data_IF_682606068450
#
_entry.id   IF_682606068450
#
_cell.length_a   1.000
_cell.length_b   1.000
_cell.length_c   1.000
_cell.angle_alpha   90.00
_cell.angle_beta   90.00
_cell.angle_gamma   90.00
#
_symmetry.space_group_name_H-M   'P 1'
#
loop_
_entity.id
_entity.type
_entity.pdbx_description
1 polymer ?
#
# COMPACT_ATOMS: atom_id res chain seq x y z
N UNK A 1 32.71 -41.30 -71.84
CA UNK A 1 31.26 -40.98 -71.64
C UNK A 1 30.57 -41.08 -70.39
N UNK A 2 30.38 -40.22 -69.51
CA UNK A 2 29.29 -38.92 -69.40
C UNK A 2 29.84 -37.92 -68.82
N UNK A 3 30.32 -36.53 -68.81
CA UNK A 3 30.40 -35.16 -68.26
C UNK A 3 29.84 -35.27 -67.11
N UNK A 4 30.09 -34.17 -66.29
CA UNK A 4 29.34 -33.33 -65.55
C UNK A 4 30.27 -32.57 -65.15
N UNK A 5 30.36 -31.19 -65.26
CA UNK A 5 31.33 -30.15 -64.45
C UNK A 5 29.94 -29.73 -63.67
N UNK A 6 30.16 -28.82 -62.66
CA UNK A 6 29.55 -27.93 -62.10
C UNK A 6 30.20 -27.25 -61.04
N UNK A 7 30.17 -25.76 -61.21
CA UNK A 7 30.80 -24.48 -60.82
C UNK A 7 30.17 -24.20 -59.37
N UNK A 8 31.27 -23.98 -58.23
CA UNK A 8 31.42 -23.16 -57.30
C UNK A 8 30.48 -24.33 -55.99
N UNK A 9 31.25 -24.00 -54.51
CA UNK A 9 31.06 -24.21 -53.24
C UNK A 9 31.60 -25.26 -52.81
N UNK A 10 33.11 -24.96 -51.94
CA UNK A 10 33.66 -25.76 -51.12
C UNK A 10 32.67 -26.50 -50.04
N UNK A 11 32.53 -27.76 -49.71
CA UNK A 11 32.48 -28.65 -48.58
C UNK A 11 34.04 -29.48 -48.68
N UNK A 12 34.71 -29.45 -47.55
CA UNK A 12 35.83 -30.76 -47.07
C UNK A 12 35.20 -31.09 -45.67
N UNK A 13 34.81 -32.49 -45.50
CA UNK A 13 34.67 -33.49 -44.95
C UNK A 13 36.61 -34.03 -44.79
N UNK A 14 36.85 -34.47 -44.00
CA UNK A 14 37.93 -35.24 -43.74
C UNK A 14 38.09 -35.80 -42.46
N UNK A 15 37.42 -37.39 -42.88
CA UNK A 15 37.95 -38.06 -41.81
C UNK A 15 38.88 -38.72 -42.18
N UNK A 16 40.15 -39.35 -41.18
CA UNK A 16 40.82 -40.54 -41.09
C UNK A 16 41.57 -40.55 -39.60
N UNK A 17 41.86 -41.70 -39.20
CA UNK A 17 41.95 -42.36 -37.83
C UNK A 17 43.42 -42.65 -37.13
N UNK A 18 43.82 -43.56 -36.47
CA UNK A 18 44.86 -44.37 -35.90
C UNK A 18 44.25 -44.72 -34.63
N UNK A 19 43.80 -45.70 -34.51
CA UNK A 19 44.75 -47.72 -34.39
C UNK A 19 45.09 -47.07 -33.20
N UNK A 20 44.93 -48.11 -31.55
CA UNK A 20 44.17 -49.57 -31.79
C UNK A 20 44.48 -49.88 -30.26
N UNK A 21 43.60 -51.13 -30.01
CA UNK A 21 44.15 -51.98 -28.52
C UNK A 21 44.09 -51.51 -27.19
N UNK A 22 43.44 -52.39 -26.34
CA UNK A 22 42.16 -53.36 -26.00
C UNK A 22 42.40 -54.32 -25.28
N UNK A 23 40.77 -54.67 -24.58
CA UNK A 23 40.64 -55.51 -23.50
C UNK A 23 39.15 -55.37 -22.98
N UNK A 24 38.56 -56.49 -22.84
CA UNK A 24 36.99 -56.34 -22.30
C UNK A 24 36.98 -57.22 -21.42
N UNK A 25 35.80 -57.06 -20.36
CA UNK A 25 34.60 -57.93 -19.64
C UNK A 25 35.61 -58.42 -18.42
N UNK A 26 35.16 -58.05 -17.21
CA UNK A 26 33.80 -58.55 -16.24
C UNK A 26 33.78 -57.62 -14.86
N UNK A 27 32.75 -58.34 -14.59
CA UNK A 27 32.14 -57.86 -13.40
C UNK A 27 30.82 -56.50 -12.83
N UNK A 28 29.98 -57.09 -12.97
CA UNK A 28 28.40 -56.70 -12.60
C UNK A 28 28.40 -56.65 -11.09
N UNK A 29 28.99 -55.72 -9.94
CA UNK A 29 28.51 -55.46 -9.05
C UNK A 29 27.51 -53.97 -9.18
N UNK A 30 26.29 -54.02 -8.48
CA UNK A 30 25.47 -53.58 -8.07
C UNK A 30 25.91 -52.61 -6.49
N UNK A 31 26.56 -51.56 -7.09
CA UNK A 31 26.11 -50.32 -6.13
C UNK A 31 25.00 -49.45 -6.85
N UNK A 32 24.15 -49.41 -6.97
CA UNK A 32 22.99 -48.34 -7.02
C UNK A 32 23.15 -48.05 -5.84
N UNK A 33 23.99 -46.94 -5.65
CA UNK A 33 24.27 -45.68 -4.77
C UNK A 33 22.60 -45.07 -5.26
N UNK A 34 21.54 -44.92 -5.00
CA UNK A 34 20.14 -44.32 -4.79
C UNK A 34 21.26 -43.89 -4.13
N UNK A 35 21.70 -42.00 -4.36
CA UNK A 35 21.39 -40.80 -3.61
C UNK A 35 20.42 -40.51 -3.61
N UNK A 36 19.56 -40.65 -2.44
CA UNK A 36 18.09 -40.27 -2.04
C UNK A 36 18.75 -38.38 -1.64
N UNK A 37 18.98 -38.13 -2.62
CA UNK A 37 18.82 -36.82 -2.17
C UNK A 37 17.49 -36.75 -2.22
N UNK A 38 16.89 -36.81 -0.93
CA UNK A 38 15.96 -36.34 -0.51
C UNK A 38 15.49 -35.11 -0.83
N UNK A 39 14.80 -34.68 -1.89
CA UNK A 39 14.58 -33.35 -2.75
C UNK A 39 14.07 -32.66 -1.32
N UNK A 40 15.12 -31.88 -0.82
CA UNK A 40 15.30 -30.86 0.51
C UNK A 40 14.21 -29.77 -0.50
N UNK A 41 12.91 -29.92 -0.05
CA UNK A 41 12.03 -29.06 -0.65
C UNK A 41 12.63 -27.55 0.20
N UNK A 42 13.38 -26.42 -1.07
CA UNK A 42 13.80 -25.58 -0.13
C UNK A 42 13.10 -25.16 0.87
N UNK A 43 12.55 -24.83 2.14
CA UNK A 43 11.78 -23.98 2.48
C UNK A 43 11.89 -22.45 2.38
N UNK A 44 10.57 -22.21 2.28
CA UNK A 44 10.08 -21.02 1.58
C UNK A 44 10.71 -20.16 3.10
N UNK A 45 11.17 -19.33 2.83
CA UNK A 45 12.01 -17.89 3.85
C UNK A 45 10.63 -17.43 4.31
N UNK A 46 10.53 -17.60 5.75
CA UNK A 46 9.84 -17.07 6.81
C UNK A 46 9.75 -15.53 6.75
N UNK A 47 9.39 -14.64 6.22
CA UNK A 47 9.45 -13.17 5.93
C UNK A 47 8.78 -12.67 7.56
N UNK A 48 8.94 -11.21 7.99
CA UNK A 48 8.26 -10.82 8.83
C UNK A 48 7.02 -10.38 8.68
N UNK A 49 6.00 -10.52 9.77
CA UNK A 49 4.87 -9.84 10.05
C UNK A 49 5.03 -8.88 8.38
N UNK A 50 3.28 -7.96 8.30
CA UNK A 50 3.18 -6.60 7.51
C UNK A 50 3.44 -5.86 8.46
N UNK A 51 2.79 -6.04 9.91
CA UNK A 51 2.72 -5.04 10.43
C UNK A 51 3.67 -5.41 12.09
N UNK A 52 4.00 -3.77 12.45
CA UNK A 52 4.73 -3.56 13.14
C UNK A 52 4.23 -4.14 14.71
N UNK A 53 5.31 -4.79 15.95
CA UNK A 53 4.80 -5.18 17.30
C UNK A 53 5.99 -4.58 18.13
N UNK A 54 5.82 -5.01 19.17
CA UNK A 54 6.83 -4.96 20.28
C UNK A 54 7.72 -6.20 19.53
N UNK A 55 7.50 -7.26 19.27
CA UNK A 55 8.76 -8.15 18.31
C UNK A 55 8.62 -8.07 17.31
N UNK A 56 8.05 -7.49 16.70
CA UNK A 56 8.27 -7.33 15.23
C UNK A 56 8.78 -6.03 14.83
N UNK A 57 9.97 -5.21 15.37
CA UNK A 57 10.19 -3.89 14.95
C UNK A 57 11.56 -3.72 13.53
N UNK A 58 11.55 -2.34 12.52
CA UNK A 58 12.61 -2.23 11.71
C UNK A 58 13.56 -2.09 12.87
N UNK A 59 14.98 -3.26 12.06
CA UNK A 59 15.81 -3.55 12.75
C UNK A 59 16.90 -2.12 12.98
N UNK A 60 17.41 -1.56 13.89
CA UNK A 60 18.17 -0.28 13.94
C UNK A 60 18.93 0.12 12.67
N UNK A 61 19.68 -1.11 12.19
CA UNK A 61 20.50 -1.05 11.06
C UNK A 61 20.19 -0.06 10.24
N UNK A 62 18.54 -0.30 9.72
CA UNK A 62 17.92 0.17 8.59
C UNK A 62 17.48 2.01 8.72
N UNK A 63 18.11 2.27 7.81
CA UNK A 63 17.44 3.74 8.04
C UNK A 63 17.90 4.47 6.76
N UNK A 64 17.03 5.64 6.41
CA UNK A 64 16.79 6.10 5.52
C UNK A 64 18.50 6.73 4.30
N UNK A 65 19.21 6.69 5.04
CA UNK A 65 20.40 6.68 4.39
C UNK A 65 21.04 5.67 4.05
N UNK A 66 20.68 4.41 4.18
CA UNK A 66 21.50 3.21 4.20
C UNK A 66 20.49 2.61 3.03
N UNK A 67 19.02 2.93 3.44
CA UNK A 67 18.25 2.23 2.40
C UNK A 67 18.69 3.28 0.78
N UNK A 68 18.98 4.42 0.74
CA UNK A 68 19.06 5.34 -0.36
C UNK A 68 20.76 4.80 -0.67
N UNK A 69 21.18 4.34 0.21
CA UNK A 69 22.74 3.97 -0.50
C UNK A 69 22.57 2.52 -1.44
N UNK A 70 21.91 1.76 -0.24
CA UNK A 70 21.35 0.55 -1.05
C UNK A 70 20.56 0.57 -2.60
N UNK A 71 19.55 1.30 -2.48
CA UNK A 71 18.86 1.95 -4.15
C UNK A 71 20.27 2.11 -5.15
N UNK A 72 20.93 2.85 -5.30
CA UNK A 72 21.72 3.87 -5.83
C UNK A 72 22.81 2.68 -6.09
N UNK A 73 23.02 1.53 -5.46
CA UNK A 73 24.02 0.81 -6.03
C UNK A 73 23.73 -0.19 -7.03
N UNK A 74 22.33 0.12 -7.96
CA UNK A 74 21.72 -0.33 -8.68
C UNK A 74 20.92 0.59 -9.91
N UNK A 75 20.97 1.50 -9.36
CA UNK A 75 20.21 2.73 -9.95
C UNK A 75 20.40 3.84 -10.27
N UNK A 76 21.43 3.53 -11.59
CA UNK A 76 22.75 4.49 -11.83
C UNK A 76 22.38 5.90 -12.01
N UNK A 77 20.88 6.01 -12.62
CA UNK A 77 20.19 6.96 -13.57
C UNK A 77 20.37 8.42 -12.30
N UNK A 78 21.12 9.55 -12.79
CA UNK A 78 20.95 10.74 -12.22
C UNK A 78 19.64 11.37 -11.91
N UNK A 79 18.61 11.27 -13.06
CA UNK A 79 17.55 11.69 -13.23
C UNK A 79 16.84 11.06 -12.16
N UNK A 80 16.59 9.68 -12.42
CA UNK A 80 15.37 9.01 -11.30
C UNK A 80 16.18 9.10 -10.00
N UNK A 81 17.24 9.00 -9.27
CA UNK A 81 18.24 9.07 -8.14
C UNK A 81 17.87 10.68 -7.22
N UNK A 82 17.36 11.63 -8.44
CA UNK A 82 17.25 12.98 -7.87
C UNK A 82 15.58 13.07 -7.91
N UNK A 83 14.96 12.31 -8.47
CA UNK A 83 12.90 12.82 -8.48
C UNK A 83 12.75 11.43 -6.85
N UNK A 84 13.98 10.45 -6.84
CA UNK A 84 13.54 9.81 -6.04
C UNK A 84 13.90 9.93 -4.78
N UNK A 85 14.98 10.99 -4.16
CA UNK A 85 15.95 11.50 -3.65
C UNK A 85 15.77 11.33 -1.85
N UNK A 86 14.28 11.40 -1.82
CA UNK A 86 13.31 11.39 -0.36
C UNK A 86 12.69 10.08 -0.10
N UNK A 87 12.90 9.42 -1.25
CA UNK A 87 11.69 7.93 -0.94
C UNK A 87 12.18 6.79 0.42
N UNK A 88 12.73 6.72 0.82
CA UNK A 88 13.32 6.02 1.62
C UNK A 88 12.45 7.00 3.35
N UNK A 89 13.17 7.93 2.91
CA UNK A 89 12.26 8.75 4.09
C UNK A 89 10.90 8.47 4.70
N UNK A 90 10.22 8.71 3.12
CA UNK A 90 8.25 8.89 3.10
C UNK A 90 8.30 7.25 3.94
N UNK A 91 9.11 5.97 2.95
CA UNK A 91 9.03 4.68 3.67
C UNK A 91 9.25 4.71 5.35
N UNK A 92 9.57 5.08 6.06
CA UNK A 92 10.07 5.36 7.34
C UNK A 92 8.69 6.03 8.43
N UNK A 93 8.44 7.53 7.62
CA UNK A 93 7.60 8.18 8.14
C UNK A 93 6.31 7.46 7.77
N UNK A 94 5.74 6.81 6.96
CA UNK A 94 4.06 6.70 6.63
C UNK A 94 4.48 5.01 7.96
N UNK A 95 5.00 4.38 7.12
CA UNK A 95 5.26 3.11 7.99
C UNK A 95 5.57 2.79 9.83
N UNK A 96 6.06 3.98 10.04
CA UNK A 96 5.90 4.23 11.58
C UNK A 96 4.37 4.72 11.74
N UNK A 97 3.94 5.92 11.32
CA UNK A 97 2.61 6.58 11.51
C UNK A 97 1.54 5.07 11.43
N UNK A 98 1.54 4.45 10.29
CA UNK A 98 0.79 3.38 9.77
C UNK A 98 1.32 1.74 10.95
N UNK A 99 2.59 1.75 11.46
CA UNK A 99 2.46 0.75 12.37
C UNK A 99 2.45 -0.47 11.16
N UNK A 100 3.48 -0.41 9.62
CA UNK A 100 4.25 -1.25 9.07
C UNK A 100 5.40 -1.38 9.13
N UNK A 101 5.77 -2.64 9.05
CA UNK A 101 7.44 -2.93 8.40
C UNK A 101 7.93 -2.72 6.90
N UNK A 102 8.43 -1.51 7.26
CA UNK A 102 8.50 -0.70 6.24
C UNK A 102 9.72 -0.43 5.50
N UNK A 103 10.26 -1.18 6.04
CA UNK A 103 11.86 -2.15 5.27
C UNK A 103 11.44 -2.88 4.02
N UNK A 104 10.71 -3.68 4.61
CA UNK A 104 10.23 -4.65 3.78
C UNK A 104 8.99 -4.31 3.06
N UNK A 105 8.25 -3.45 3.50
CA UNK A 105 7.69 -2.31 1.89
C UNK A 105 8.95 -1.62 0.97
N UNK A 106 9.99 -1.42 1.52
CA UNK A 106 10.92 -0.66 0.48
C UNK A 106 11.50 -1.56 -0.18
N UNK A 107 11.77 -3.11 -0.17
CA UNK A 107 12.40 -3.87 -0.32
C UNK A 107 11.80 -4.58 -1.37
N UNK A 108 10.24 -4.27 -1.08
CA UNK A 108 8.96 -5.01 -2.56
C UNK A 108 9.24 -3.68 -3.21
N UNK A 109 9.45 -2.70 -3.20
CA UNK A 109 9.74 -1.92 -3.85
C UNK A 109 10.98 -1.78 -4.90
N UNK A 110 11.71 -1.99 -4.37
CA UNK A 110 12.93 -2.54 -5.24
C UNK A 110 12.62 -3.90 -6.26
N UNK A 111 11.85 -4.71 -6.10
CA UNK A 111 11.40 -5.43 -6.59
C UNK A 111 10.53 -5.04 -8.18
N UNK A 112 9.48 -4.33 -7.11
CA UNK A 112 8.08 -3.90 -8.50
C UNK A 112 8.81 -3.10 -9.26
N UNK A 113 9.53 -2.37 -9.06
CA UNK A 113 10.05 -1.41 -9.87
C UNK A 113 11.36 -1.21 -10.78
N UNK A 114 12.19 -2.59 -10.62
CA UNK A 114 13.35 -2.31 -10.63
C UNK A 114 14.19 -1.67 -10.04
N UNK A 115 14.18 -1.24 -8.51
CA UNK A 115 15.54 -0.53 -8.03
C UNK A 115 15.33 1.01 -8.62
N UNK A 116 13.97 1.23 -8.86
CA UNK A 116 13.30 2.19 -9.07
C UNK A 116 13.51 2.99 -10.63
N UNK A 117 14.43 1.64 -11.40
CA UNK A 117 14.61 2.56 -12.99
C UNK A 117 13.40 2.08 -13.81
N UNK A 118 12.14 1.23 -13.07
CA UNK A 118 11.26 1.22 -14.42
C UNK A 118 11.20 0.50 -15.50
N UNK A 119 12.53 -0.28 -15.32
CA UNK A 119 13.09 -1.31 -16.48
C UNK A 119 12.60 -2.59 -16.28
N UNK A 120 12.50 -3.20 -17.47
CA UNK A 120 12.38 -4.62 -17.17
C UNK A 120 14.02 -5.18 -17.33
N UNK A 121 14.04 -6.71 -17.13
CA UNK A 121 15.87 -7.31 -17.28
C UNK A 121 16.40 -6.89 -18.71
N UNK A 122 15.56 -6.59 -19.44
CA UNK A 122 15.87 -6.38 -20.95
C UNK A 122 16.41 -4.86 -21.54
N UNK A 123 16.12 -4.23 -20.06
CA UNK A 123 16.06 -2.49 -19.86
C UNK A 123 15.36 -1.63 -21.26
N UNK A 124 13.97 -2.65 -21.73
CA UNK A 124 12.61 -2.14 -21.85
C UNK A 124 11.84 -1.42 -20.87
N UNK A 125 11.04 -0.41 -20.94
CA UNK A 125 10.07 0.22 -20.14
C UNK A 125 9.11 -0.89 -19.28
N UNK A 126 8.99 -1.03 -18.37
CA UNK A 126 7.67 -1.44 -17.96
C UNK A 126 6.23 -1.00 -17.85
N UNK A 127 5.27 -1.93 -17.34
CA UNK A 127 3.98 -0.93 -17.09
C UNK A 127 4.07 0.26 -16.29
N UNK A 128 4.74 0.52 -15.77
CA UNK A 128 4.35 2.18 -15.21
C UNK A 128 5.33 2.80 -15.57
N UNK A 129 5.19 3.87 -15.81
CA UNK A 129 5.93 5.32 -16.10
C UNK A 129 6.51 5.60 -14.66
N UNK A 130 7.79 6.06 -14.17
CA UNK A 130 8.19 6.38 -13.27
C UNK A 130 7.50 8.07 -12.34
N UNK A 131 6.70 8.60 -13.31
CA UNK A 131 6.56 9.62 -12.73
C UNK A 131 5.06 9.82 -12.27
N UNK A 132 3.75 8.07 -12.51
CA UNK A 132 2.96 7.52 -11.51
C UNK A 132 3.43 7.18 -10.59
N UNK A 133 4.54 7.63 -9.89
CA UNK A 133 5.01 7.35 -8.52
C UNK A 133 3.86 6.04 -7.96
N UNK A 134 3.76 5.05 -8.26
CA UNK A 134 3.08 3.38 -7.95
C UNK A 134 4.40 3.01 -7.60
N UNK A 135 4.50 2.74 -6.51
CA UNK A 135 5.86 1.90 -6.21
C UNK A 135 5.51 0.34 -6.16
N UNK A 136 4.68 0.16 -6.29
CA UNK A 136 4.19 -1.72 -5.87
C UNK A 136 3.07 -1.68 -6.87
N UNK A 137 3.03 -1.51 -8.07
CA UNK A 137 1.89 -2.19 -9.10
C UNK A 137 1.11 -2.52 -8.40
N UNK A 138 0.22 -1.27 -8.28
CA UNK A 138 -1.12 -1.35 -7.47
C UNK A 138 -1.67 -0.72 -8.93
N UNK A 139 -2.87 -2.05 -9.11
CA UNK A 139 -3.96 -1.87 -10.37
C UNK A 139 -3.32 -1.89 -11.75
N UNK A 140 -2.14 -2.54 -11.84
CA UNK A 140 -1.53 -3.38 -12.99
C UNK A 140 -2.25 -4.13 -13.52
N UNK A 141 -2.40 -4.62 -14.49
CA UNK A 141 -2.99 -6.17 -14.93
C UNK A 141 -2.28 -6.53 -16.10
N UNK A 142 -0.78 -6.04 -16.36
CA UNK A 142 -0.30 -6.58 -17.18
C UNK A 142 -0.12 -6.17 -18.82
N UNK A 143 0.60 -6.00 -19.67
CA UNK A 143 0.30 -6.02 -21.01
C UNK A 143 0.19 -4.18 -21.39
N UNK A 144 0.99 -3.49 -20.15
CA UNK A 144 0.79 -1.85 -21.00
C UNK A 144 -0.13 -0.81 -20.55
N UNK A 145 -1.06 -2.03 -19.76
CA UNK A 145 -1.97 -1.07 -18.59
C UNK A 145 -1.33 -0.34 -17.60
N UNK A 146 -1.48 0.79 -17.36
CA UNK A 146 -0.65 1.58 -16.36
C UNK A 146 -2.10 1.57 -15.15
N UNK A 147 -0.82 1.24 -14.13
CA UNK A 147 -1.63 1.29 -12.71
C UNK A 147 -2.19 2.30 -12.05
N UNK A 148 -2.65 2.41 -11.28
CA UNK A 148 -2.99 3.73 -10.17
C UNK A 148 -1.80 4.63 -10.26
N UNK A 149 -1.97 5.65 -10.32
CA UNK A 149 -1.42 7.04 -10.59
C UNK A 149 -1.40 7.62 -8.89
N UNK A 150 -0.26 8.07 -8.80
CA UNK A 150 -0.06 9.13 -7.68
C UNK A 150 0.25 10.85 -7.53
N UNK A 151 -0.19 11.80 -7.10
CA UNK A 151 0.63 12.98 -7.30
C UNK A 151 1.57 13.50 -6.94
N UNK A 152 2.54 12.83 -5.72
CA UNK A 152 4.11 12.65 -5.13
C UNK A 152 4.42 11.29 -4.98
N UNK A 153 5.82 11.15 -4.26
CA UNK A 153 6.12 10.23 -3.94
C UNK A 153 5.10 10.06 -2.73
N UNK A 154 5.36 11.01 -1.65
CA UNK A 154 4.85 10.36 -0.71
C UNK A 154 3.16 10.14 -0.09
N UNK A 155 2.27 10.79 -1.45
CA UNK A 155 1.33 9.30 -1.56
C UNK A 155 1.33 8.77 -2.40
N UNK A 156 2.32 7.99 -3.18
CA UNK A 156 2.82 7.05 -3.89
C UNK A 156 2.92 5.91 -2.78
N UNK A 157 3.65 6.02 -1.50
CA UNK A 157 4.34 5.32 -0.40
C UNK A 157 3.01 4.92 0.69
N UNK A 158 2.58 5.77 0.61
CA UNK A 158 1.26 6.08 1.60
C UNK A 158 -0.01 5.14 1.20
N UNK A 159 -0.21 5.00 -0.50
CA UNK A 159 -0.81 4.15 -0.74
C UNK A 159 -0.48 2.54 -0.99
N UNK A 160 1.10 2.45 -1.01
CA UNK A 160 1.33 1.21 -0.44
C UNK A 160 1.61 0.66 0.62
N UNK A 161 1.23 1.58 1.74
CA UNK A 161 1.59 0.90 3.17
C UNK A 161 -0.28 1.05 3.40
N UNK A 162 -1.11 1.45 3.09
CA UNK A 162 -2.51 1.27 3.20
C UNK A 162 -2.78 -0.09 2.30
N UNK A 163 -2.02 -0.27 1.07
CA UNK A 163 -2.80 -1.51 0.52
C UNK A 163 -2.11 -2.75 1.15
N UNK A 164 -0.97 -3.08 2.03
CA UNK A 164 -0.46 -3.23 2.77
C UNK A 164 -1.22 -3.71 4.24
N UNK A 165 -1.31 -2.80 4.56
CA UNK A 165 -2.74 -3.12 5.86
C UNK A 165 -3.78 -3.67 5.02
N UNK A 166 -4.29 -3.31 3.98
CA UNK A 166 -5.62 -4.44 4.07
C UNK A 166 -5.39 -5.52 3.23
N UNK A 167 -4.03 -6.33 3.18
CA UNK A 167 -3.27 -7.08 3.37
C UNK A 167 -3.11 -8.42 4.84
N UNK A 168 -2.46 -7.16 5.23
CA UNK A 168 -2.68 -7.57 6.37
C UNK A 168 -3.77 -8.13 7.50
N UNK A 169 -5.26 -8.14 6.90
CA UNK A 169 -6.42 -7.79 6.90
C UNK A 169 -7.07 -6.91 7.84
N UNK A 170 -6.76 -5.94 8.01
CA UNK A 170 -6.99 -4.91 8.26
C UNK A 170 -7.83 -3.86 7.22
N UNK A 171 -9.19 -3.45 7.48
CA UNK A 171 -9.32 -2.34 6.28
C UNK A 171 -9.04 -0.84 6.58
N UNK A 172 -9.11 0.12 5.71
CA UNK A 172 -8.48 1.51 6.08
C UNK A 172 -9.61 2.14 5.01
N UNK A 173 -9.83 3.67 6.13
CA UNK A 173 -10.66 4.36 5.63
C UNK A 173 -10.07 5.27 5.08
N UNK A 174 -10.97 5.36 4.02
CA UNK A 174 -10.35 6.26 2.79
C UNK A 174 -8.58 5.78 1.92
N UNK A 175 -8.70 4.86 1.89
CA UNK A 175 -7.48 4.41 1.24
C UNK A 175 -7.07 5.18 -0.05
N UNK A 176 -5.97 6.20 -0.21
CA UNK A 176 -5.00 6.58 -1.17
C UNK A 176 -5.21 6.23 -2.69
N UNK A 177 -5.18 4.80 -2.37
CA UNK A 177 -5.24 3.67 -3.81
C UNK A 177 -6.73 3.78 -5.04
N UNK A 178 -7.12 3.99 -5.73
CA UNK A 178 -8.11 3.48 -6.03
C UNK A 178 -8.03 2.17 -6.18
N UNK A 179 -7.38 1.36 -6.48
CA UNK A 179 -7.70 -0.23 -6.28
C UNK A 179 -8.07 -0.96 -5.01
N UNK A 180 -7.06 0.00 -4.10
CA UNK A 180 -7.28 -0.45 -2.51
C UNK A 180 -8.51 -0.03 -1.69
N UNK A 181 -9.43 0.98 -2.44
CA UNK A 181 -10.73 1.20 -2.68
C UNK A 181 -11.34 0.20 -2.86
N UNK A 182 -11.64 -0.14 -4.32
CA UNK A 182 -12.28 -1.35 -4.86
C UNK A 182 -12.56 -2.60 -4.30
N UNK A 183 -10.76 -2.84 -3.40
CA UNK A 183 -10.72 -4.43 -3.15
C UNK A 183 -10.41 -4.71 -2.26
N UNK A 184 -10.25 -3.65 -1.24
CA UNK A 184 -9.71 -3.74 0.29
C UNK A 184 -11.06 -4.89 0.89
N UNK A 185 -11.75 -5.20 0.77
CA UNK A 185 -13.05 -5.73 1.23
C UNK A 185 -12.42 -7.55 1.28
N UNK A 186 -12.36 -7.77 -0.14
CA UNK A 186 -11.90 -9.09 -0.71
C UNK A 186 -10.47 -9.59 0.13
N UNK A 187 -9.50 -8.90 -0.52
CA UNK A 187 -8.50 -8.63 0.08
C UNK A 187 -8.21 -9.14 1.65
N UNK A 188 -8.88 -8.06 2.56
CA UNK A 188 -9.02 -8.31 4.12
C UNK A 188 -9.85 -9.95 4.44
N UNK A 189 -10.95 -9.96 3.56
CA UNK A 189 -11.92 -11.29 3.90
C UNK A 189 -10.75 -12.26 3.54
N UNK A 190 -9.74 -12.49 3.05
CA UNK A 190 -9.42 -13.53 2.47
C UNK A 190 -8.06 -13.72 3.11
N UNK A 191 -7.30 -12.72 3.97
CA UNK A 191 -6.09 -12.27 4.73
C UNK A 191 -6.49 -12.70 6.09
N UNK A 192 -7.94 -12.50 6.81
CA UNK A 192 -8.23 -13.49 8.06
C UNK A 192 -8.37 -15.11 8.03
N UNK A 193 -8.80 -15.05 6.66
CA UNK A 193 -8.48 -16.97 6.44
C UNK A 193 -7.68 -17.84 7.24
N UNK A 194 -5.76 -16.74 6.81
CA UNK A 194 -4.89 -17.51 7.40
C UNK A 194 -5.03 -17.51 9.43
N UNK A 195 -5.84 -16.99 9.90
CA UNK A 195 -5.70 -17.12 11.40
C UNK A 195 -4.24 -17.21 11.49
N UNK A 196 -3.72 -16.26 11.61
CA UNK A 196 -2.53 -15.20 12.12
C UNK A 196 -2.07 -14.00 11.65
N UNK A 197 -1.08 -13.10 12.42
CA UNK A 197 -0.38 -12.14 11.70
C UNK A 197 0.15 -12.69 10.29
N UNK A 198 -0.04 -11.55 9.47
CA UNK A 198 -0.03 -11.92 7.55
C UNK A 198 1.47 -11.08 7.98
N UNK A 199 2.02 -12.10 7.09
CA UNK A 199 3.73 -12.00 6.89
C UNK A 199 4.31 -11.80 5.28
N UNK A 200 5.31 -10.71 5.07
CA UNK A 200 5.29 -10.45 3.72
C UNK A 200 5.22 -11.92 2.55
N UNK A 201 6.04 -12.88 3.26
CA UNK A 201 5.58 -13.99 2.53
C UNK A 201 3.71 -14.83 1.99
N UNK A 202 3.66 -14.75 2.51
CA UNK A 202 2.07 -14.45 2.54
C UNK A 202 1.40 -13.68 0.82
N UNK A 203 2.27 -13.06 0.80
CA UNK A 203 1.92 -11.51 0.02
C UNK A 203 2.32 -12.58 -2.03
N UNK A 204 3.14 -13.57 -1.61
CA UNK A 204 3.12 -14.58 -2.67
C UNK A 204 2.10 -15.61 -3.16
N UNK A 205 1.51 -15.44 -4.79
CA UNK A 205 0.06 -15.86 -5.21
C UNK A 205 -1.15 -14.89 -4.59
N UNK A 206 -0.78 -13.99 -3.93
CA UNK A 206 -2.13 -13.22 -3.69
C UNK A 206 -1.48 -11.41 -4.14
N UNK A 207 -0.63 -10.72 -3.91
CA UNK A 207 -0.06 -9.89 -4.36
C UNK A 207 0.34 -9.83 -6.00
N UNK A 208 1.35 -11.13 -6.05
CA UNK A 208 2.06 -11.40 -7.15
C UNK A 208 1.36 -12.88 -7.22
N UNK A 209 1.29 -12.70 -8.53
CA UNK A 209 1.34 -14.08 -9.67
C UNK A 209 2.05 -15.17 -9.10
N UNK A 210 3.29 -14.80 -9.09
CA UNK A 210 4.56 -15.47 -8.53
C UNK A 210 4.30 -15.81 -7.39
N UNK A 211 4.72 -17.67 -7.05
CA UNK A 211 4.53 -18.01 -5.90
C UNK A 211 6.09 -18.15 -4.98
N UNK A 212 7.27 -17.66 -6.11
CA UNK A 212 8.76 -17.90 -5.52
C UNK A 212 9.03 -16.28 -5.60
N UNK A 213 7.63 -15.27 -5.20
CA UNK A 213 7.73 -13.53 -4.84
C UNK A 213 8.36 -13.56 -3.88
N UNK A 214 8.39 -14.42 -2.03
CA UNK A 214 8.67 -14.44 -1.32
C UNK A 214 10.29 -14.69 -1.02
N UNK A 215 10.83 -15.37 -2.26
CA UNK A 215 12.22 -15.44 -1.80
C UNK A 215 12.96 -13.91 -2.88
N UNK A 216 12.34 -13.76 -3.97
CA UNK A 216 12.54 -12.32 -4.25
C UNK A 216 13.09 -10.97 -3.15
N UNK A 217 11.65 -11.28 -2.41
CA UNK A 217 11.98 -9.98 -1.11
C UNK A 217 12.84 -10.37 -0.33
N UNK A 218 13.27 -11.56 -0.03
CA UNK A 218 14.31 -12.39 0.95
C UNK A 218 15.36 -11.82 0.45
N UNK A 219 16.05 -11.69 -1.17
CA UNK A 219 17.31 -12.04 -1.79
C UNK A 219 17.70 -10.25 -1.92
N UNK A 220 15.91 -9.29 -2.12
CA UNK A 220 17.16 -8.30 -1.40
C UNK A 220 16.98 -7.66 -0.23
N UNK A 221 16.17 -8.40 0.77
CA UNK A 221 16.62 -7.31 2.28
C UNK A 221 17.62 -8.43 2.56
N UNK A 222 18.06 -9.86 2.27
CA UNK A 222 19.22 -10.04 2.85
C UNK A 222 20.80 -9.51 2.14
N UNK A 223 20.49 -8.94 1.00
CA UNK A 223 21.40 -8.41 0.21
C UNK A 223 21.55 -7.17 1.23
N UNK A 224 20.40 -6.30 1.37
CA UNK A 224 21.12 -5.03 2.66
C UNK A 224 21.52 -5.31 3.30
N UNK A 225 21.00 -6.27 4.15
CA UNK A 225 21.53 -6.97 5.70
C UNK A 225 22.97 -6.85 5.30
N UNK A 226 23.62 -8.00 4.79
CA UNK A 226 24.59 -8.20 4.79
C UNK A 226 25.80 -7.14 4.26
N UNK A 227 25.29 -6.07 3.74
CA UNK A 227 25.88 -4.75 3.36
C UNK A 227 26.07 -3.73 4.35
N UNK A 228 25.25 -3.89 4.96
CA UNK A 228 24.61 -2.72 6.18
C UNK A 228 24.20 -2.91 7.51
N UNK A 229 24.05 -4.43 7.40
CA UNK A 229 23.70 -4.43 9.08
C UNK A 229 24.44 -5.52 9.91
N UNK A 230 25.90 -5.63 9.49
CA UNK A 230 26.90 -6.56 9.85
C UNK A 230 27.94 -5.66 10.86
N UNK A 231 28.68 -6.59 11.64
CA UNK A 231 29.56 -6.04 12.68
C UNK A 231 29.62 -4.28 13.14
N UNK A 232 30.41 -3.48 12.87
CA UNK A 232 30.87 -1.92 12.96
C UNK A 232 29.39 -1.23 12.59
N UNK A 233 28.96 -1.51 11.99
CA UNK A 233 27.84 -0.93 11.43
C UNK A 233 26.77 -1.16 11.81
N UNK A 234 26.45 -2.57 12.47
CA UNK A 234 25.30 -2.31 13.76
C UNK A 234 25.45 -1.67 14.99
N UNK A 235 26.88 -2.06 15.18
CA UNK A 235 27.35 -0.84 16.46
C UNK A 235 27.04 0.38 16.39
N UNK A 236 27.47 1.04 15.46
CA UNK A 236 27.25 2.34 14.86
C UNK A 236 25.42 2.88 15.30
N UNK A 237 24.80 2.02 14.26
CA UNK A 237 23.44 1.86 14.36
C UNK A 237 22.69 2.25 15.69
N UNK A 238 23.07 1.40 16.45
CA UNK A 238 22.55 1.07 17.98
C UNK A 238 23.54 2.25 18.78
N UNK A 239 24.30 2.96 18.24
CA UNK A 239 24.82 4.04 19.51
C UNK A 239 24.01 5.36 18.61
N UNK A 240 23.85 5.31 17.36
CA UNK A 240 23.04 6.63 17.16
C UNK A 240 21.01 6.85 17.44
N UNK A 241 20.40 5.09 17.49
CA UNK A 241 19.49 5.16 18.06
C UNK A 241 19.68 5.56 19.51
N UNK A 242 20.08 4.93 20.38
CA UNK A 242 20.31 5.42 21.66
C UNK A 242 20.94 6.88 21.69
N UNK A 243 22.03 7.43 21.25
CA UNK A 243 21.81 9.23 21.01
C UNK A 243 20.25 10.03 21.13
N UNK A 244 19.80 9.12 19.73
CA UNK A 244 18.43 9.59 19.46
C UNK A 244 17.18 9.40 20.13
N UNK A 245 17.43 8.75 20.89
CA UNK A 245 16.42 8.23 21.94
C UNK A 245 16.26 9.49 23.59
N UNK A 246 17.85 9.47 23.82
CA UNK A 246 18.30 10.30 24.86
C UNK A 246 18.14 11.58 24.70
N UNK A 247 18.32 12.10 23.40
CA UNK A 247 17.62 13.36 22.83
C UNK A 247 16.07 14.21 22.73
N UNK A 248 15.65 12.79 22.47
CA UNK A 248 13.68 12.55 22.76
C UNK A 248 13.73 12.93 24.22
N UNK A 249 14.01 11.71 24.37
CA UNK A 249 13.87 12.26 25.76
C UNK A 249 13.99 13.77 26.75
N UNK A 250 14.74 13.93 26.37
CA UNK A 250 15.74 15.38 26.73
C UNK A 250 14.64 16.28 26.44
N UNK A 251 14.13 16.75 25.07
CA UNK A 251 13.62 17.17 24.27
C UNK A 251 12.04 17.47 25.18
N UNK A 252 11.53 16.25 25.40
CA UNK A 252 9.70 15.83 25.82
C UNK A 252 9.55 15.92 27.67
N UNK A 253 11.19 15.70 28.24
CA UNK A 253 11.20 16.03 29.73
C UNK A 253 11.21 18.15 29.76
N UNK A 254 12.11 18.32 28.64
CA UNK A 254 12.29 20.44 28.61
C UNK A 254 10.54 20.77 28.30
N UNK A 255 9.65 19.99 27.09
CA UNK A 255 7.94 20.58 27.02
C UNK A 255 7.56 20.13 28.09
N UNK A 256 7.73 19.01 29.15
CA UNK A 256 6.94 18.91 30.13
C UNK A 256 7.18 19.58 31.46
N UNK A 257 8.35 20.43 31.25
CA UNK A 257 9.10 21.48 32.42
C UNK A 257 8.11 22.56 31.70
N UNK A 258 8.29 23.31 30.66
CA UNK A 258 7.94 24.42 29.67
C UNK A 258 6.18 24.58 30.27
N UNK A 259 5.82 23.37 29.91
CA UNK A 259 3.86 23.44 30.43
C UNK A 259 3.94 23.45 31.64
N UNK A 260 4.29 23.06 32.78
CA UNK A 260 4.36 23.24 33.68
C UNK A 260 4.63 24.56 34.69
N UNK A 261 5.64 25.33 34.45
CA UNK A 261 5.57 26.83 34.54
C UNK A 261 4.81 27.33 33.62
N UNK A 262 4.11 27.22 32.54
CA UNK A 262 3.02 28.15 32.03
C UNK A 262 1.67 27.85 32.58
N UNK A 263 1.41 26.27 33.26
CA UNK A 263 0.76 25.96 34.21
C UNK A 263 0.66 26.85 36.11
N UNK A 264 1.70 27.20 36.28
CA UNK A 264 2.16 27.50 37.67
C UNK A 264 1.67 28.71 37.56
N UNK A 265 2.44 30.08 36.48
CA UNK A 265 2.10 31.12 35.77
C UNK A 265 0.61 31.61 35.96
N UNK A 266 -0.13 30.78 35.27
CA UNK A 266 -1.63 30.60 34.82
C UNK A 266 -2.49 30.83 36.45
N UNK A 267 -1.97 30.04 37.09
CA UNK A 267 -2.67 29.54 38.46
C UNK A 267 -2.03 30.51 39.28
N UNK A 268 -0.96 31.34 39.83
CA UNK A 268 -0.78 32.52 40.51
C UNK A 268 -1.27 34.08 39.58
N UNK A 269 -1.57 33.76 38.65
CA UNK A 269 -2.78 35.16 37.62
C UNK A 269 -3.41 35.20 37.98
N UNK A 270 -4.25 34.20 38.24
CA UNK A 270 -5.50 33.41 38.81
C UNK A 270 -5.47 34.14 40.54
N UNK A 271 -4.69 33.59 40.85
CA UNK A 271 -4.62 33.86 42.68
C UNK A 271 -5.04 35.60 42.44
N UNK A 272 -3.36 35.96 41.94
CA UNK A 272 -3.92 37.32 42.26
C UNK A 272 -5.12 38.65 41.72
N UNK A 273 -5.70 37.73 40.74
CA UNK A 273 -6.79 38.41 40.37
C UNK A 273 -7.82 38.33 41.19
N UNK A 274 -8.08 36.79 41.58
CA UNK A 274 -8.88 36.91 42.66
C UNK A 274 -8.76 37.52 44.05
N UNK A 275 -7.40 37.78 44.06
CA UNK A 275 -7.57 38.67 45.67
C UNK A 275 -7.76 40.35 45.61
N UNK A 276 -7.44 40.45 44.25
CA UNK A 276 -7.35 42.27 43.46
C UNK A 276 -9.29 42.22 44.01
N UNK A 277 -10.02 41.18 43.23
CA UNK A 277 -11.50 41.05 43.09
C UNK A 277 -12.22 40.78 45.00
N UNK A 278 -11.44 40.41 45.36
CA UNK A 278 -11.71 39.99 46.97
C UNK A 278 -11.32 41.79 47.47
N UNK A 279 -10.65 42.09 47.19
CA UNK A 279 -10.50 44.16 47.98
C UNK A 279 -11.32 44.67 47.51
N UNK A 280 -11.79 44.99 46.14
CA UNK A 280 -12.84 45.11 45.27
C UNK A 280 -14.36 45.42 46.51
N UNK A 281 -14.68 43.95 46.64
CA UNK A 281 -15.74 43.63 47.02
C UNK A 281 -15.94 44.04 48.61
N UNK A 282 -14.67 43.91 49.23
CA UNK A 282 -14.65 44.81 50.59
C UNK A 282 -14.74 45.79 50.92
N UNK A 283 -14.93 47.05 49.79
CA UNK A 283 -15.14 48.68 49.90
C UNK A 283 -16.66 48.36 49.18
N UNK A 284 -17.37 47.45 48.74
CA UNK A 284 -18.82 47.50 48.51
C UNK A 284 -19.79 46.59 49.15
N UNK A 285 -19.64 46.44 50.69
CA UNK A 285 -20.38 46.09 51.76
C UNK A 285 -21.76 46.97 51.52
N UNK A 286 -22.79 47.00 50.79
CA UNK A 286 -24.17 47.41 50.08
C UNK A 286 -24.76 46.06 49.93
N UNK A 287 -25.65 45.39 51.26
CA UNK A 287 -26.27 44.42 51.31
C UNK A 287 -27.20 44.60 49.97
N UNK A 288 -27.10 43.34 48.85
CA UNK A 288 -28.20 42.95 47.80
C UNK A 288 -28.06 41.17 48.11
N UNK A 289 -29.12 41.00 48.41
CA UNK A 289 -30.17 39.45 48.32
C UNK A 289 -29.35 39.01 46.89
N UNK A 290 -28.74 37.44 46.97
CA UNK A 290 -28.59 36.50 45.45
C UNK A 290 -29.38 36.17 45.47
N UNK A 291 -30.47 36.30 44.24
CA UNK A 291 -31.64 35.01 43.67
C UNK A 291 -30.70 33.59 42.99
N UNK A 292 -31.74 32.84 43.50
CA UNK A 292 -31.14 31.25 43.19
C UNK A 292 -30.76 31.05 41.98
N UNK A 293 -29.74 30.70 41.25
CA UNK A 293 -29.12 29.67 40.24
C UNK A 293 -30.14 28.83 39.26
N UNK A 294 -30.05 28.97 37.89
CA UNK A 294 -31.25 27.87 37.38
C UNK A 294 -30.42 26.56 37.31
N UNK A 295 -30.57 25.41 37.50
CA UNK A 295 -30.61 24.16 37.32
C UNK A 295 -30.51 23.79 36.14
N UNK A 296 -29.59 23.98 34.98
CA UNK A 296 -29.13 23.38 33.52
C UNK A 296 -29.34 22.11 33.35
N UNK A 297 -30.52 21.44 33.33
CA UNK A 297 -30.59 20.08 32.97
C UNK A 297 -30.36 19.78 31.45
N UNK A 298 -29.74 19.23 30.46
CA UNK A 298 -29.09 18.96 29.21
C UNK A 298 -30.25 17.51 29.12
N UNK A 299 -31.45 17.41 28.18
CA UNK A 299 -32.29 16.60 28.05
C UNK A 299 -31.31 16.19 26.71
N UNK A 300 -30.99 14.70 26.64
CA UNK A 300 -30.59 14.47 25.18
C UNK A 300 -31.70 13.60 25.13
N UNK A 301 -32.73 14.17 23.55
CA UNK A 301 -33.04 14.07 23.25
C UNK A 301 -32.98 12.97 22.28
N UNK A 302 -33.42 11.51 21.79
CA UNK A 302 -33.01 10.28 21.39
C UNK A 302 -33.36 11.02 19.53
N UNK A 303 -32.49 10.78 18.70
CA UNK A 303 -32.33 11.11 16.92
C UNK A 303 -34.45 10.28 17.02
N UNK A 304 -35.29 11.05 15.97
CA UNK A 304 -36.12 10.64 15.24
C UNK A 304 -35.68 9.65 14.31
N UNK A 305 -36.84 8.74 14.01
CA UNK A 305 -36.61 8.05 12.47
C UNK A 305 -37.57 8.82 11.24
N UNK A 306 -36.43 8.96 10.46
CA UNK A 306 -36.50 10.16 9.01
C UNK A 306 -37.65 9.17 8.30
N UNK A 307 -38.98 9.48 7.76
CA UNK A 307 -39.46 8.85 6.81
C UNK A 307 -39.01 8.16 5.25
N UNK A 308 -39.57 7.01 5.11
CA UNK A 308 -38.77 6.51 4.13
C UNK A 308 -39.89 6.91 2.86
N UNK A 309 -38.78 7.78 1.61
CA UNK A 309 -39.31 8.36 0.65
C UNK A 309 -39.53 7.18 -0.15
N UNK A 310 -40.56 7.10 -1.21
CA UNK A 310 -40.61 6.06 -2.17
C UNK A 310 -39.66 6.36 -3.15
N UNK A 311 -38.90 7.49 -3.67
CA UNK A 311 -38.07 7.47 -4.79
C UNK A 311 -36.86 7.97 -4.06
N UNK A 312 -35.58 7.32 -4.90
CA UNK A 312 -34.72 8.17 -4.36
C UNK A 312 -33.60 8.15 -5.57
N UNK A 313 -32.92 9.27 -5.71
CA UNK A 313 -31.93 9.61 -6.42
C UNK A 313 -30.45 10.33 -5.72
N UNK A 314 -29.56 8.86 -7.13
CA UNK A 314 -28.22 9.00 -6.55
C UNK A 314 -27.24 9.18 -7.24
N UNK A 315 -26.05 9.06 -6.94
CA UNK A 315 -24.89 9.36 -7.79
C UNK A 315 -23.82 7.97 -7.24
N UNK A 316 -23.20 7.40 -8.44
CA UNK A 316 -22.18 6.79 -8.10
C UNK A 316 -20.55 7.02 -9.34
N UNK A 317 -20.09 6.63 -9.30
CA UNK A 317 -18.62 6.78 -10.27
C UNK A 317 -17.98 5.85 -10.30
N UNK A 318 -17.15 5.12 -11.72
CA UNK A 318 -15.94 4.84 -12.15
C UNK A 318 -15.04 5.07 -12.34
N UNK A 319 -15.42 6.47 -12.26
CA UNK A 319 -14.61 7.59 -13.37
C UNK A 319 -14.91 7.69 -15.14
N UNK A 320 -14.73 8.75 -15.40
CA UNK A 320 -15.21 8.28 -16.68
C UNK A 320 -15.64 9.71 -17.59
N UNK A 321 -16.03 9.75 -18.55
CA UNK A 321 -16.49 11.14 -19.64
C UNK A 321 -18.11 10.88 -20.03
N UNK A 322 -18.67 9.70 -19.81
CA UNK A 322 -19.72 8.95 -19.84
C UNK A 322 -20.75 8.79 -18.41
N UNK A 323 -21.89 9.11 -18.77
CA UNK A 323 -22.87 8.62 -17.55
C UNK A 323 -23.73 8.21 -18.35
N UNK A 324 -24.23 7.08 -17.29
CA UNK A 324 -25.39 6.09 -17.44
C UNK A 324 -26.83 6.58 -16.31
N UNK A 325 -27.84 6.66 -17.09
CA UNK A 325 -28.67 6.68 -15.85
C UNK A 325 -29.58 5.12 -15.63
N UNK A 326 -29.39 4.45 -14.26
CA UNK A 326 -29.73 3.32 -14.30
C UNK A 326 -31.25 3.68 -12.90
N UNK A 327 -32.16 3.23 -13.37
CA UNK A 327 -33.37 2.47 -12.71
C UNK A 327 -33.11 1.42 -11.97
N UNK A 328 -33.61 1.19 -10.90
CA UNK A 328 -33.24 -0.23 -9.95
C UNK A 328 -34.67 -0.16 -8.77
N UNK A 329 -35.49 -1.31 -8.71
CA UNK A 329 -36.83 -0.99 -8.12
C UNK A 329 -35.77 -1.90 -6.30
N UNK A 330 -35.72 -1.78 -5.33
CA UNK A 330 -35.45 -2.41 -4.03
C UNK A 330 -36.37 -2.34 -2.98
N UNK A 331 -37.41 -3.10 -2.50
CA UNK A 331 -38.04 -2.86 -1.24
C UNK A 331 -38.95 -2.03 -1.20
N UNK A 332 -40.09 -1.90 -2.71
CA UNK A 332 -40.86 -0.82 -2.93
C UNK A 332 -40.52 0.57 -3.00
N UNK A 333 -39.00 0.60 -2.96
CA UNK A 333 -38.51 2.19 -3.40
C UNK A 333 -37.75 1.83 -5.10
N UNK A 334 -38.00 2.84 -5.97
CA UNK A 334 -37.71 3.28 -6.89
C UNK A 334 -36.17 4.29 -6.72
N UNK A 335 -35.24 3.73 -7.02
CA UNK A 335 -33.65 4.16 -7.05
C UNK A 335 -33.38 4.81 -8.61
N UNK A 336 -32.97 6.18 -9.02
CA UNK A 336 -32.17 6.52 -10.17
C UNK A 336 -30.87 6.56 -9.60
N UNK A 337 -29.76 6.16 -10.47
CA UNK A 337 -28.63 6.39 -10.31
C UNK A 337 -27.94 6.67 -11.40
N UNK A 338 -27.40 7.86 -11.40
CA UNK A 338 -26.28 8.54 -12.43
C UNK A 338 -25.02 8.10 -12.08
N UNK A 339 -24.66 6.80 -13.10
CA UNK A 339 -23.11 5.81 -12.84
C UNK A 339 -22.34 6.62 -13.94
N UNK A 340 -21.59 7.65 -13.40
CA UNK A 340 -20.00 7.45 -14.45
C UNK A 340 -19.23 6.17 -14.97
N UNK A 341 -19.17 5.98 -16.23
CA UNK A 341 -18.12 5.04 -16.38
C UNK A 341 -17.21 5.46 -17.49
N UNK A 342 -15.92 4.54 -17.74
CA UNK A 342 -14.95 4.99 -18.66
C UNK A 342 -15.90 4.22 -19.79
N UNK A 343 -15.17 4.91 -21.21
CA UNK A 343 -15.56 4.77 -22.27
C UNK A 343 -14.82 3.53 -22.57
N UNK A 344 -15.92 2.53 -23.43
CA UNK A 344 -15.51 1.45 -24.03
C UNK A 344 -15.68 0.31 -22.84
N UNK A 345 -16.22 1.03 -21.44
CA UNK A 345 -16.58 -0.63 -20.13
C UNK A 345 -17.59 -0.31 -19.91
N UNK A 346 -18.79 0.70 -20.79
CA UNK A 346 -20.29 0.75 -20.39
C UNK A 346 -21.10 -0.50 -19.44
N UNK A 347 -20.69 -1.77 -20.47
CA UNK A 347 -21.25 -2.95 -20.34
C UNK A 347 -20.89 -3.46 -19.01
N UNK A 348 -19.73 -3.94 -19.17
CA UNK A 348 -18.82 -4.19 -17.92
C UNK A 348 -19.31 -3.75 -16.46
N UNK A 349 -18.84 -2.32 -16.48
CA UNK A 349 -19.18 -1.40 -15.12
C UNK A 349 -20.64 -1.68 -14.79
N UNK A 350 -21.12 -1.30 -15.88
CA UNK A 350 -23.43 -1.34 -15.33
C UNK A 350 -23.37 -2.47 -14.70
N UNK A 351 -22.48 -4.06 -15.38
CA UNK A 351 -23.37 -4.91 -14.66
C UNK A 351 -22.50 -5.42 -13.11
N UNK A 352 -21.71 -4.57 -13.07
CA UNK A 352 -20.80 -4.99 -11.95
C UNK A 352 -21.58 -4.11 -10.73
N UNK A 353 -22.35 -2.60 -11.17
CA UNK A 353 -23.10 -2.19 -10.43
C UNK A 353 -24.55 -2.93 -10.49
N UNK A 354 -25.27 -2.72 -10.75
CA UNK A 354 -25.79 -3.52 -10.83
C UNK A 354 -26.39 -4.71 -10.42
N UNK A 355 -25.31 -5.93 -9.97
CA UNK A 355 -25.22 -6.95 -9.33
C UNK A 355 -25.10 -6.86 -7.94
N UNK A 356 -24.27 -5.95 -7.43
CA UNK A 356 -24.01 -5.15 -6.05
C UNK A 356 -24.97 -3.88 -5.68
N UNK A 357 -25.79 -3.21 -6.23
CA UNK A 357 -27.11 -2.31 -5.53
C UNK A 357 -28.09 -2.49 -6.27
N UNK A 358 -28.32 -3.36 -7.35
CA UNK A 358 -29.79 -3.42 -7.84
C UNK A 358 -30.09 -5.30 -7.89
N UNK A 359 -29.73 -5.77 -7.18
CA UNK A 359 -30.51 -6.94 -7.09
C UNK A 359 -31.62 -7.49 -7.17
N UNK A 360 -32.52 -6.75 -6.95
CA UNK A 360 -34.42 -6.61 -7.42
C UNK A 360 -34.28 -6.57 -8.77
N UNK A 361 -33.35 -6.24 -9.87
CA UNK A 361 -33.48 -5.49 -11.07
C UNK A 361 -33.24 -4.26 -11.70
N UNK A 362 -32.18 -4.13 -11.78
CA UNK A 362 -32.01 -2.68 -12.48
C UNK A 362 -31.74 -2.67 -13.99
N UNK A 363 -32.06 -1.91 -14.90
CA UNK A 363 -32.12 -1.56 -16.30
C UNK A 363 -31.13 -0.34 -16.61
N UNK A 364 -30.48 0.31 -17.26
CA UNK A 364 -30.29 1.17 -17.87
C UNK A 364 -31.26 1.97 -18.60
N UNK A 365 -31.45 3.32 -18.15
CA UNK A 365 -33.13 3.85 -19.25
C UNK A 365 -32.59 5.24 -19.58
N UNK A 366 -30.85 5.59 -20.03
CA UNK A 366 -30.42 6.71 -20.40
C UNK A 366 -28.97 6.50 -20.12
N UNK A 367 -28.26 7.39 -21.81
CA UNK A 367 -26.85 7.62 -21.16
C UNK A 367 -26.41 8.83 -21.71
N UNK A 368 -25.39 9.61 -21.49
CA UNK A 368 -25.58 10.81 -20.93
C UNK A 368 -24.17 10.98 -21.27
N UNK A 369 -23.85 12.82 -21.69
CA UNK A 369 -22.27 13.08 -21.99
C UNK A 369 -22.14 13.72 -20.70
N UNK A 370 -22.37 13.66 -19.21
CA UNK A 370 -22.01 14.25 -18.63
C UNK A 370 -23.37 13.78 -17.27
N UNK A 371 -22.92 13.70 -15.47
CA UNK A 371 -23.18 13.13 -14.59
C UNK A 371 -24.39 14.72 -14.54
N UNK A 372 -24.03 15.76 -14.73
CA UNK A 372 -25.29 16.65 -14.46
C UNK A 372 -26.59 16.37 -14.98
N UNK A 373 -26.44 16.20 -16.51
CA UNK A 373 -27.76 16.13 -17.28
C UNK A 373 -28.28 14.93 -17.18
N UNK A 374 -27.55 13.81 -16.09
CA UNK A 374 -28.09 12.32 -15.92
C UNK A 374 -29.04 12.45 -14.87
N UNK A 375 -28.43 13.20 -14.16
CA UNK A 375 -28.67 13.59 -12.39
C UNK A 375 -29.98 14.76 -12.73
N UNK A 376 -29.85 15.37 -13.37
CA UNK A 376 -31.26 16.82 -14.14
C UNK A 376 -32.63 15.53 -14.96
N UNK A 377 -32.26 14.49 -15.41
CA UNK A 377 -33.26 13.63 -15.66
C UNK A 377 -33.72 12.87 -14.41
N UNK A 378 -32.80 12.01 -13.67
CA UNK A 378 -32.88 11.83 -12.57
C UNK A 378 -33.93 12.19 -11.64
N UNK A 379 -33.98 13.68 -11.18
CA UNK A 379 -35.12 13.94 -10.23
C UNK A 379 -36.00 14.32 -10.91
N UNK A 380 -36.07 14.59 -12.57
CA UNK A 380 -37.34 14.60 -13.51
C UNK A 380 -38.20 13.35 -13.49
N UNK A 381 -37.97 12.43 -13.26
CA UNK A 381 -38.27 11.27 -12.78
C UNK A 381 -38.48 10.29 -11.97
N UNK A 382 -38.40 11.66 -10.26
CA UNK A 382 -38.33 11.25 -9.13
C UNK A 382 -38.92 12.50 -8.38
N UNK A 383 -40.05 13.09 -9.06
CA UNK A 383 -40.54 14.93 -7.94
C UNK A 383 -40.99 13.98 -6.73
N UNK A 384 -40.78 14.90 -5.96
CA UNK A 384 -40.73 14.65 -4.43
C UNK A 384 -41.84 14.26 -3.77
#
# INVERSE_FOLDING_TARGET
MTDCRNAKGRLRCFNHPTVFIRRLAIIAMVVLVQIAAGSARAKRPRLPEIRLSATNQVPVCVTPKRLMAFMHSRNHSRRLRRLFRNIAYYYKEHGEKLAVRWDYAFFQTMIETNFLTYKTGRGRWGDVDPKAFNFAGIGTTGGGVPGDKFPDISTGVKAQMQHLIAYSGELQKNPTAPRTRLKQEEIVRLSRKLRRPVRFDDLAGRWAVDRKYAHSIEWVARSFRKKYCTGKMLQIARAEARKRKLASRRRQAARARRRRLAADRLARKALTSSRQRAHISRSALGAASVPPRPRLTWKVTPPRPVPVKRCSVLSASFGGPKTLLIKARNNGTITYTALSVLAGFEKSMTNSYLKSHASGGGRTIGEYASKREALARAFALCPE
#
